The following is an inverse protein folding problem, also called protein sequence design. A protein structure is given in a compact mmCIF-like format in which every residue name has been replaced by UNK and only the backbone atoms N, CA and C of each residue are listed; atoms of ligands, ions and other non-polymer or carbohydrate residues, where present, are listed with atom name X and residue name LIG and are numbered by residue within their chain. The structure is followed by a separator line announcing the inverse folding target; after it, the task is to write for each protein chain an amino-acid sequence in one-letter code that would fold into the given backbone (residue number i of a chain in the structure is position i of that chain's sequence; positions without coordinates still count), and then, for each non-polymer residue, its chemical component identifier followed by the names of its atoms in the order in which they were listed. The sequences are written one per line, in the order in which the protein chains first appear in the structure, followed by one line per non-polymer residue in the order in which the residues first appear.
data_IF_108961248157
#
_entry.id   IF_108961248157
#
_cell.length_a   1.000
_cell.length_b   1.000
_cell.length_c   1.000
_cell.angle_alpha   90.00
_cell.angle_beta   90.00
_cell.angle_gamma   90.00
#
_symmetry.space_group_name_H-M   'P 1'
#
loop_
_entity.id
_entity.type
_entity.pdbx_description
1 polymer ?
#
# COMPACT_ATOMS: atom_id res chain seq x y z
N UNK A 1 16.46 -12.36 1.88
CA UNK A 1 15.33 -12.02 3.21
C UNK A 1 14.46 -13.31 2.62
N UNK A 2 14.06 -14.17 3.59
CA UNK A 2 12.99 -15.21 3.59
C UNK A 2 11.86 -14.94 3.77
N UNK A 3 10.89 -15.17 3.35
CA UNK A 3 9.51 -14.42 3.08
C UNK A 3 8.29 -15.40 3.22
N UNK A 4 7.49 -15.42 4.37
CA UNK A 4 6.42 -15.99 4.37
C UNK A 4 5.43 -15.35 4.27
N UNK A 5 4.18 -15.90 3.51
CA UNK A 5 2.93 -15.30 3.30
C UNK A 5 1.78 -15.48 4.55
N UNK A 6 1.28 -14.73 4.47
CA UNK A 6 0.55 -14.83 5.72
C UNK A 6 -0.99 -13.94 5.17
N UNK A 7 -2.17 -14.42 5.33
CA UNK A 7 -3.33 -13.76 4.91
C UNK A 7 -4.50 -14.05 5.71
N UNK A 8 -5.18 -12.62 6.25
CA UNK A 8 -6.10 -11.80 6.95
C UNK A 8 -7.16 -11.79 6.40
N UNK A 9 -8.84 -11.54 6.93
CA UNK A 9 -9.64 -11.87 6.15
C UNK A 9 -10.80 -11.16 7.39
N UNK A 10 -11.34 -10.15 6.79
CA UNK A 10 -12.84 -9.80 7.68
C UNK A 10 -13.60 -9.43 6.69
N UNK A 11 -14.96 -9.24 7.57
CA UNK A 11 -16.58 -9.12 6.98
C UNK A 11 -16.94 -7.92 7.65
N UNK A 12 -17.47 -7.10 7.10
CA UNK A 12 -18.83 -6.11 7.55
C UNK A 12 -19.89 -6.30 7.15
N UNK A 13 -20.92 -6.60 7.92
CA UNK A 13 -22.65 -7.39 7.95
C UNK A 13 -23.85 -6.36 8.17
N UNK A 14 -24.67 -6.66 7.88
CA UNK A 14 -25.99 -5.82 7.91
C UNK A 14 -27.09 -6.73 8.01
N UNK A 15 -27.34 -7.39 9.16
CA UNK A 15 -28.28 -8.70 9.22
C UNK A 15 -27.89 -9.94 7.89
N UNK A 16 -28.42 -10.31 7.31
CA UNK A 16 -27.52 -11.28 6.48
C UNK A 16 -26.73 -10.98 5.13
N UNK A 17 -26.69 -9.40 5.12
CA UNK A 17 -26.04 -8.72 3.88
C UNK A 17 -24.86 -8.29 4.12
N UNK A 18 -23.90 -9.27 3.12
CA UNK A 18 -22.42 -8.71 3.38
C UNK A 18 -22.19 -7.71 2.40
N UNK A 19 -21.88 -6.01 3.49
CA UNK A 19 -21.65 -5.12 2.43
C UNK A 19 -20.25 -4.54 2.37
N UNK A 20 -19.22 -5.03 3.10
CA UNK A 20 -17.95 -4.81 2.82
C UNK A 20 -17.19 -6.75 2.94
N UNK A 21 -16.25 -6.99 2.28
CA UNK A 21 -15.03 -8.23 2.46
C UNK A 21 -13.65 -7.49 2.38
N UNK A 22 -12.71 -7.60 3.46
CA UNK A 22 -11.75 -7.06 2.94
C UNK A 22 -10.73 -8.00 3.75
N UNK A 23 -9.87 -8.18 2.53
CA UNK A 23 -8.75 -8.60 2.67
C UNK A 23 -7.16 -8.19 2.79
N UNK A 24 -6.40 -9.18 3.45
CA UNK A 24 -5.04 -8.74 3.30
C UNK A 24 -3.74 -10.05 3.41
N UNK A 25 -3.04 -9.62 2.41
CA UNK A 25 -2.01 -10.37 1.84
C UNK A 25 -0.86 -10.24 2.41
N UNK A 26 -0.06 -10.42 3.45
CA UNK A 26 1.30 -9.58 3.59
C UNK A 26 2.67 -11.30 3.50
N UNK A 27 3.77 -10.56 2.80
CA UNK A 27 4.87 -11.74 2.59
C UNK A 27 5.76 -10.58 4.04
N UNK A 28 6.31 -11.30 4.95
CA UNK A 28 6.46 -11.31 5.95
C UNK A 28 7.71 -12.10 6.31
N UNK A 29 9.14 -11.10 6.62
CA UNK A 29 10.45 -11.60 6.87
C UNK A 29 10.45 -12.45 7.55
N UNK A 30 10.84 -13.82 7.83
CA UNK A 30 11.08 -15.27 8.86
C UNK A 30 12.43 -14.62 9.74
N UNK A 31 13.21 -13.89 9.78
CA UNK A 31 14.25 -13.78 10.14
C UNK A 31 14.82 -12.48 10.31
N UNK A 32 13.85 -11.50 10.58
CA UNK A 32 13.57 -10.14 10.68
C UNK A 32 12.74 -9.63 11.36
N UNK A 33 12.74 -9.69 12.97
CA UNK A 33 11.62 -9.64 13.54
C UNK A 33 10.85 -8.13 13.91
N UNK A 34 12.01 -7.32 13.78
CA UNK A 34 11.39 -5.57 14.24
C UNK A 34 10.45 -5.40 12.76
N UNK A 35 11.06 -5.79 11.40
CA UNK A 35 10.21 -5.61 10.88
C UNK A 35 9.31 -6.44 10.29
N UNK A 36 9.27 -7.24 10.76
CA UNK A 36 7.68 -8.51 11.03
C UNK A 36 7.07 -7.84 11.79
N UNK A 37 7.06 -7.67 12.77
CA UNK A 37 6.42 -6.91 13.92
C UNK A 37 5.73 -5.71 13.15
N UNK A 38 6.60 -4.80 12.73
CA UNK A 38 6.23 -3.75 11.62
C UNK A 38 4.76 -3.91 10.52
N UNK A 39 4.72 -4.70 9.96
CA UNK A 39 4.16 -5.24 8.76
C UNK A 39 2.89 -5.95 9.14
N UNK A 40 2.65 -6.63 10.11
CA UNK A 40 1.69 -7.43 10.95
C UNK A 40 0.75 -6.39 11.67
N UNK A 41 1.28 -5.42 12.60
CA UNK A 41 0.62 -4.17 12.85
C UNK A 41 0.21 -3.31 11.72
N UNK A 42 0.94 -3.12 10.66
CA UNK A 42 0.38 -2.01 9.73
C UNK A 42 -0.95 -3.33 8.65
N UNK A 43 -0.62 -4.61 8.57
CA UNK A 43 -1.72 -4.98 8.06
C UNK A 43 -3.18 -5.17 8.85
N UNK A 44 -2.94 -5.19 10.49
CA UNK A 44 -3.87 -5.13 11.45
C UNK A 44 -4.65 -3.92 11.50
N UNK A 45 -4.29 -2.96 11.24
CA UNK A 45 -4.10 -1.39 11.06
C UNK A 45 -5.20 -1.19 9.94
N UNK A 46 -4.66 -1.50 9.10
CA UNK A 46 -5.16 -1.50 7.67
C UNK A 46 -6.71 -2.25 7.77
N UNK A 47 -6.84 -3.03 8.14
CA UNK A 47 -7.68 -3.94 7.98
C UNK A 47 -8.63 -3.61 9.10
N UNK A 48 -8.48 -3.10 10.61
CA UNK A 48 -9.49 -2.50 11.34
C UNK A 48 -9.87 -1.14 10.97
N UNK A 49 -9.30 -0.53 10.19
CA UNK A 49 -9.30 0.57 9.49
C UNK A 49 -10.50 0.83 8.29
N UNK A 50 -10.02 -0.18 7.40
CA UNK A 50 -11.43 -0.84 6.24
C UNK A 50 -12.62 -1.03 6.67
N UNK A 51 -12.79 -1.67 8.13
CA UNK A 51 -14.07 -2.25 8.33
C UNK A 51 -14.50 -1.01 9.60
N UNK A 52 -13.76 0.03 9.55
CA UNK A 52 -14.60 0.95 10.81
C UNK A 52 -15.06 2.17 9.87
N UNK A 53 -13.93 1.99 9.04
CA UNK A 53 -14.51 3.70 8.18
C UNK A 53 -15.33 2.98 6.94
N UNK A 54 -15.11 1.96 6.05
CA UNK A 54 -15.59 1.84 4.98
C UNK A 54 -16.93 1.23 5.50
N UNK A 55 -16.98 0.15 6.14
CA UNK A 55 -18.09 -0.67 6.66
C UNK A 55 -18.65 0.12 7.38
N UNK A 56 -18.21 1.23 8.30
CA UNK A 56 -19.59 2.10 8.99
C UNK A 56 -20.26 3.33 7.57
N UNK A 57 -19.24 3.41 6.73
CA UNK A 57 -19.82 4.23 5.73
C UNK A 57 -21.11 3.29 4.71
N UNK A 58 -20.38 2.24 4.70
CA UNK A 58 -21.68 1.61 3.92
C UNK A 58 -22.68 0.98 4.60
N UNK A 59 -22.66 1.13 6.16
CA UNK A 59 -23.90 0.51 6.55
C UNK A 59 -24.57 1.60 6.93
N UNK A 60 -24.57 2.96 6.88
CA UNK A 60 -25.01 4.08 6.94
C UNK A 60 -25.92 4.25 5.56
N UNK A 61 -25.39 4.12 4.42
CA UNK A 61 -25.62 4.24 3.69
C UNK A 61 -26.49 3.15 3.01
N UNK A 62 -26.30 1.76 3.33
CA UNK A 62 -27.80 0.80 3.10
C UNK A 62 -28.90 0.69 4.08
N UNK A 63 -28.52 1.39 5.27
CA UNK A 63 -29.72 1.49 6.53
C UNK A 63 -30.51 3.14 5.74
N UNK A 64 -29.91 3.68 4.81
CA UNK A 64 -30.80 4.82 4.25
C UNK A 64 -31.68 4.70 2.87
N UNK A 65 -31.06 3.31 2.46
CA UNK A 65 -32.30 2.73 1.11
C UNK A 65 -33.34 3.06 1.67
N UNK A 66 -34.68 3.36 1.27
CA UNK A 66 -35.25 3.23 0.76
C UNK A 66 -35.73 1.95 -0.33
N UNK A 67 -36.86 0.77 0.27
CA UNK A 67 -37.49 -0.54 -0.15
C UNK A 67 -36.46 -1.32 -0.16
N UNK A 68 -36.61 -2.66 -0.30
CA UNK A 68 -36.28 -3.91 -0.49
C UNK A 68 -35.62 -3.79 -1.73
N UNK A 69 -36.09 -3.61 -3.03
CA UNK A 69 -35.52 -3.27 -4.36
C UNK A 69 -34.01 -2.70 -4.55
N UNK A 70 -34.09 -1.62 -3.80
CA UNK A 70 -32.99 -0.56 -3.95
C UNK A 70 -31.81 -1.70 -2.88
N UNK A 71 -32.07 -1.81 -1.62
CA UNK A 71 -31.21 -2.92 -0.79
C UNK A 71 -30.85 -3.96 -1.36
N UNK A 72 -31.72 -5.00 -2.08
CA UNK A 72 -31.01 -6.25 -3.11
C UNK A 72 -30.31 -5.65 -4.43
N UNK A 73 -30.29 -4.25 -4.64
CA UNK A 73 -29.03 -4.28 -6.05
C UNK A 73 -27.80 -3.43 -5.12
N UNK A 74 -27.64 -3.52 -3.86
CA UNK A 74 -26.32 -2.77 -2.81
C UNK A 74 -25.29 -4.15 -2.98
N UNK A 75 -24.36 -4.28 -3.57
CA UNK A 75 -23.32 -5.19 -4.24
C UNK A 75 -22.13 -4.89 -2.92
N UNK A 76 -21.85 -6.26 -2.61
CA UNK A 76 -20.47 -6.63 -1.43
C UNK A 76 -19.86 -5.63 -2.15
N UNK A 77 -18.94 -4.67 -1.38
CA UNK A 77 -17.42 -3.88 -1.93
C UNK A 77 -16.64 -4.76 -1.13
N UNK A 78 -14.96 -4.73 -1.64
CA UNK A 78 -13.82 -5.58 -1.66
C UNK A 78 -12.67 -4.37 -1.53
N UNK A 79 -12.22 -4.43 -0.37
CA UNK A 79 -11.04 -3.85 0.31
C UNK A 79 -9.79 -4.95 0.45
N UNK A 80 -9.29 -4.76 -0.36
CA UNK A 80 -7.76 -5.70 -0.62
C UNK A 80 -6.52 -4.70 -0.43
N UNK A 81 -5.67 -5.25 0.65
CA UNK A 81 -4.74 -4.66 1.09
C UNK A 81 -3.07 -5.86 0.72
N UNK A 82 -2.45 -5.37 0.03
CA UNK A 82 -1.02 -6.48 -0.23
C UNK A 82 0.24 -5.89 -0.51
N UNK A 83 1.18 -6.68 0.42
CA UNK A 83 2.27 -6.87 1.17
C UNK A 83 3.42 -7.25 0.06
N UNK A 84 4.33 -6.89 -0.18
CA UNK A 84 5.17 -7.23 -1.46
C UNK A 84 6.61 -6.43 -0.73
N UNK A 85 7.72 -7.19 -1.30
CA UNK A 85 8.96 -7.20 -1.60
C UNK A 85 9.12 -6.54 -3.16
N UNK A 86 9.54 -5.40 -3.25
CA UNK A 86 9.61 -5.09 -4.86
C UNK A 86 11.54 -4.93 -5.07
N UNK A 87 11.85 -5.13 -4.37
CA UNK A 87 13.23 -5.32 -4.68
C UNK A 87 14.15 -5.59 -3.18
N UNK A 88 14.78 -6.12 -3.43
CA UNK A 88 16.37 -6.73 -2.38
C UNK A 88 17.61 -6.55 -3.25
N UNK A 89 18.54 -6.00 -2.06
CA UNK A 89 20.26 -5.97 -2.87
C UNK A 89 21.28 -5.93 -1.28
N UNK A 90 21.87 -6.58 -1.08
CA UNK A 90 23.01 -6.39 0.02
C UNK A 90 22.21 -6.56 0.91
N UNK A 91 22.23 -5.47 1.92
CA UNK A 91 21.51 -5.52 3.11
C UNK A 91 20.39 -4.17 3.01
N UNK A 92 19.69 -4.42 1.60
CA UNK A 92 18.64 -3.10 1.95
C UNK A 92 17.67 -4.04 1.09
N UNK A 93 16.11 -3.45 1.54
CA UNK A 93 15.37 -4.24 0.98
C UNK A 93 14.15 -2.97 0.47
N UNK A 94 13.34 -3.58 -0.57
CA UNK A 94 12.27 -2.26 -0.89
C UNK A 94 11.14 -3.20 -0.66
N UNK A 95 9.95 -2.56 0.47
CA UNK A 95 8.65 -3.04 0.28
C UNK A 95 7.56 -2.15 -0.02
N UNK A 96 6.54 -2.61 -0.57
CA UNK A 96 5.56 -1.90 -1.35
C UNK A 96 4.35 -2.43 -0.39
N UNK A 97 3.42 -1.62 -0.02
CA UNK A 97 2.25 -1.70 0.14
C UNK A 97 0.95 -1.30 -0.57
N UNK A 98 0.10 -2.24 -0.95
CA UNK A 98 -0.80 -1.62 -1.71
C UNK A 98 -2.33 -1.94 -1.01
N UNK A 99 -3.18 -0.61 -1.08
CA UNK A 99 -4.84 -0.71 -0.84
C UNK A 99 -5.13 -0.58 -1.99
N UNK A 100 -6.45 -1.25 -2.17
CA UNK A 100 -7.49 -0.80 -3.15
C UNK A 100 -8.95 -0.98 -2.40
N UNK A 101 -9.93 -0.09 -2.66
CA UNK A 101 -11.23 0.12 -2.15
C UNK A 101 -11.74 -0.47 -3.94
N UNK A 102 -12.74 -1.65 -4.11
CA UNK A 102 -13.28 -1.93 -5.14
C UNK A 102 -14.80 -1.82 -4.98
N UNK A 103 -15.83 -1.27 -5.61
CA UNK A 103 -17.15 -1.42 -5.07
C UNK A 103 -17.99 -0.68 -6.63
N UNK A 104 -19.18 -1.33 -6.63
CA UNK A 104 -20.10 -0.46 -7.64
C UNK A 104 -21.25 -0.39 -6.95
N UNK A 105 -21.11 0.84 -6.28
CA UNK A 105 -22.72 0.97 -5.44
C UNK A 105 -22.75 2.84 -5.89
N UNK A 106 -23.83 3.37 -6.74
CA UNK A 106 -24.04 4.22 -7.56
C UNK A 106 -22.55 5.06 -8.22
N UNK A 107 -21.98 4.74 -8.31
CA UNK A 107 -20.06 5.18 -8.43
C UNK A 107 -19.65 4.45 -8.23
N UNK A 108 -18.51 4.08 -9.49
CA UNK A 108 -17.46 3.32 -8.89
C UNK A 108 -16.29 4.17 -8.41
N UNK A 109 -16.62 3.41 -7.05
CA UNK A 109 -15.22 4.06 -6.08
C UNK A 109 -14.52 3.54 -5.97
N UNK A 110 -13.05 3.72 -7.25
CA UNK A 110 -12.18 3.05 -7.07
C UNK A 110 -10.66 4.15 -5.95
N UNK A 111 -10.45 3.63 -4.71
CA UNK A 111 -9.70 4.17 -4.21
C UNK A 111 -8.50 3.29 -4.17
N UNK A 112 -6.93 3.42 -4.24
CA UNK A 112 -5.61 3.12 -4.62
C UNK A 112 -4.62 4.01 -3.75
N UNK A 113 -4.35 3.48 -2.99
CA UNK A 113 -3.28 3.92 -1.98
C UNK A 113 -1.87 2.92 -1.97
N UNK A 114 -0.90 3.61 -1.87
CA UNK A 114 0.51 3.01 -2.14
C UNK A 114 1.76 3.60 -0.67
N UNK A 115 1.99 2.93 0.05
CA UNK A 115 2.82 3.26 0.85
C UNK A 115 4.42 2.26 0.30
N UNK A 116 5.56 2.76 0.37
CA UNK A 116 6.69 2.23 0.17
C UNK A 116 8.05 2.62 1.68
N UNK A 117 8.18 1.48 1.72
CA UNK A 117 9.62 1.58 2.40
C UNK A 117 10.68 0.90 2.24
N UNK A 118 11.79 2.04 2.50
CA UNK A 118 13.36 1.31 1.69
C UNK A 118 13.99 0.80 3.59
N UNK A 119 14.32 -0.49 3.61
CA UNK A 119 14.91 -1.07 5.12
C UNK A 119 16.44 -1.00 4.34
N UNK A 120 17.28 -0.83 5.91
CA UNK A 120 18.13 -1.49 6.13
C UNK A 120 18.02 -2.75 6.77
N UNK A 121 18.07 -4.04 6.56
CA UNK A 121 17.61 -4.91 7.27
C UNK A 121 18.82 -5.89 8.18
N UNK A 122 20.05 -5.04 7.93
CA UNK A 122 20.97 -5.55 9.25
C UNK A 122 20.52 -4.96 10.17
N UNK A 123 20.21 -3.92 10.12
CA UNK A 123 19.73 -2.74 11.43
C UNK A 123 18.60 -2.80 11.82
N UNK A 124 17.46 -3.54 11.06
CA UNK A 124 16.41 -3.22 10.82
C UNK A 124 15.53 -1.74 10.78
N UNK A 125 15.91 -0.92 10.08
CA UNK A 125 15.63 0.37 10.02
C UNK A 125 15.11 0.66 8.53
N UNK A 126 13.96 1.51 9.25
CA UNK A 126 13.53 2.27 7.42
C UNK A 126 14.11 3.32 7.16
N UNK A 127 14.51 3.35 5.93
CA UNK A 127 15.50 4.94 5.24
C UNK A 127 15.02 6.07 5.52
N UNK A 128 15.21 7.05 6.14
CA UNK A 128 14.25 8.40 5.64
C UNK A 128 14.70 8.77 4.33
N UNK A 129 14.06 9.37 3.64
CA UNK A 129 13.43 9.68 1.95
C UNK A 129 15.10 10.71 1.96
N UNK A 130 16.21 11.12 2.43
CA UNK A 130 17.05 12.14 1.61
C UNK A 130 18.31 10.82 1.63
N UNK A 131 17.78 9.60 2.73
CA UNK A 131 19.22 8.93 3.01
C UNK A 131 19.02 7.49 1.96
N UNK A 132 17.38 7.53 1.35
CA UNK A 132 17.48 6.48 0.10
C UNK A 132 17.86 7.34 -1.07
N UNK A 133 17.98 8.45 -1.27
CA UNK A 133 18.25 9.76 -2.34
C UNK A 133 19.91 9.16 -2.41
N UNK A 134 20.39 9.43 -1.46
CA UNK A 134 21.92 9.52 -1.38
C UNK A 134 22.74 8.02 -1.65
N UNK A 135 21.88 7.07 -1.31
CA UNK A 135 22.00 5.76 -1.19
C UNK A 135 21.65 5.41 -2.47
N UNK A 136 21.17 5.67 -3.09
CA UNK A 136 20.44 4.96 -4.57
C UNK A 136 21.46 5.89 -6.06
N UNK A 137 21.78 7.23 -5.27
CA UNK A 137 22.57 8.05 -6.38
C UNK A 137 21.82 8.94 -6.88
N UNK A 138 20.74 8.73 -6.38
CA UNK A 138 19.59 10.03 -7.13
C UNK A 138 19.68 11.26 -6.71
N UNK A 139 20.13 12.20 -7.80
CA UNK A 139 20.13 13.24 -8.25
C UNK A 139 18.63 14.04 -8.59
N UNK A 140 18.02 14.89 -7.86
CA UNK A 140 16.55 15.28 -8.08
C UNK A 140 17.18 16.72 -8.89
N UNK A 141 16.92 17.08 -9.94
CA UNK A 141 17.30 18.48 -10.37
C UNK A 141 15.92 19.36 -9.89
N UNK A 142 16.23 20.39 -9.86
CA UNK A 142 15.08 21.15 -9.53
C UNK A 142 13.93 21.13 -10.67
N UNK A 143 13.48 20.64 -10.74
CA UNK A 143 12.08 20.81 -11.50
C UNK A 143 11.97 19.44 -12.12
N UNK A 144 12.60 18.51 -11.96
CA UNK A 144 12.30 16.84 -12.62
C UNK A 144 11.12 16.43 -11.81
N UNK A 145 10.51 16.45 -11.06
CA UNK A 145 9.02 15.95 -10.55
C UNK A 145 7.89 16.86 -10.63
N UNK A 146 6.95 16.29 -11.28
CA UNK A 146 5.82 17.14 -11.52
C UNK A 146 4.89 17.51 -10.52
N UNK A 147 5.15 16.25 -9.53
CA UNK A 147 4.61 16.36 -8.13
C UNK A 147 5.63 16.21 -6.95
N UNK A 148 5.09 16.64 -5.67
CA UNK A 148 5.65 15.91 -4.19
C UNK A 148 5.49 14.95 -4.24
N UNK A 149 6.46 13.91 -3.83
CA UNK A 149 5.82 12.04 -3.55
C UNK A 149 5.79 11.95 -2.70
N UNK A 150 4.80 10.79 -2.11
CA UNK A 150 4.60 10.37 -1.51
C UNK A 150 5.66 9.19 -1.14
N UNK A 151 5.84 8.46 -1.61
CA UNK A 151 6.82 7.44 -1.23
C UNK A 151 8.05 7.49 -2.45
N UNK A 152 8.79 6.39 -2.41
CA UNK A 152 9.86 6.55 -3.26
C UNK A 152 10.34 4.69 -3.09
N UNK A 153 10.70 4.31 -3.86
CA UNK A 153 11.13 2.57 -4.31
C UNK A 153 12.33 2.76 -5.42
N UNK A 154 13.24 1.97 -5.91
CA UNK A 154 14.22 1.11 -6.42
C UNK A 154 13.21 -0.06 -7.18
N UNK A 155 13.65 -0.09 -8.52
CA UNK A 155 12.66 -0.96 -9.24
C UNK A 155 13.80 -1.17 -10.73
N UNK A 156 14.68 -2.50 -10.32
CA UNK A 156 15.22 -2.11 -11.14
C UNK A 156 16.75 -1.25 -11.11
N UNK A 157 16.97 -0.92 -13.03
CA UNK A 157 17.74 0.50 -12.77
C UNK A 157 17.20 1.79 -12.31
N UNK A 158 15.92 1.79 -12.03
CA UNK A 158 14.81 2.69 -11.73
C UNK A 158 14.95 3.11 -10.36
N UNK A 159 14.69 4.38 -10.24
CA UNK A 159 13.65 5.01 -8.54
C UNK A 159 12.10 4.97 -9.12
N UNK A 160 11.31 4.47 -8.34
CA UNK A 160 9.87 4.98 -8.48
C UNK A 160 9.67 6.03 -7.47
N UNK A 161 9.57 7.28 -7.96
CA UNK A 161 8.62 8.11 -7.49
C UNK A 161 6.85 8.11 -7.47
N UNK A 162 6.44 8.01 -6.68
CA UNK A 162 4.52 8.03 -6.78
C UNK A 162 4.17 9.20 -5.67
N UNK A 163 3.03 9.42 -6.18
CA UNK A 163 1.80 10.35 -5.42
C UNK A 163 0.49 9.61 -5.09
N UNK A 164 -0.14 9.45 -4.32
CA UNK A 164 -1.44 8.78 -4.11
C UNK A 164 -2.60 9.60 -4.39
N UNK A 165 -3.71 8.79 -4.99
CA UNK A 165 -5.27 9.78 -5.23
C UNK A 165 -5.40 10.03 -4.13
N UNK A 166 -5.86 11.59 -4.75
CA UNK A 166 -6.51 12.37 -3.44
C UNK A 166 -8.10 13.17 -3.94
N UNK A 167 -8.82 13.84 -3.83
CA UNK A 167 -10.08 14.30 -4.19
C UNK A 167 -9.74 15.17 -5.54
N UNK A 168 -8.54 15.73 -5.46
CA UNK A 168 -8.48 16.63 -6.78
C UNK A 168 -7.33 15.91 -7.79
N UNK A 169 -6.71 15.12 -7.22
CA UNK A 169 -5.66 14.66 -8.37
C UNK A 169 -5.48 12.93 -8.28
N UNK A 170 -5.23 12.28 -9.96
CA UNK A 170 -5.15 11.23 -9.58
C UNK A 170 -3.75 10.35 -9.37
N UNK A 171 -3.81 9.23 -9.34
CA UNK A 171 -2.38 8.86 -9.07
C UNK A 171 -1.40 9.49 -9.86
N UNK A 172 0.01 9.52 -9.48
CA UNK A 172 0.83 9.86 -10.41
C UNK A 172 2.15 8.49 -10.30
N UNK A 173 2.85 8.32 -10.78
CA UNK A 173 3.64 8.12 -10.72
C UNK A 173 5.33 8.25 -12.02
N UNK A 174 6.65 8.56 -11.50
CA UNK A 174 7.39 8.63 -12.31
C UNK A 174 8.79 8.54 -11.88
N UNK A 175 9.36 7.44 -13.01
CA UNK A 175 10.37 7.21 -13.03
C UNK A 175 12.09 7.67 -13.41
N UNK A 176 12.52 8.09 -12.74
CA UNK A 176 14.60 8.13 -12.84
C UNK A 176 15.14 7.05 -12.36
N UNK A 177 16.30 7.18 -13.34
CA UNK A 177 17.16 6.11 -13.56
C UNK A 177 18.14 6.67 -12.18
N UNK A 178 18.89 5.52 -11.71
CA UNK A 178 19.32 5.30 -10.49
C UNK A 178 20.82 5.50 -11.05
N UNK A 179 21.75 5.43 -10.10
CA UNK A 179 23.10 6.13 -10.80
C UNK A 179 23.79 4.58 -9.80
N UNK A 180 23.66 3.04 -10.41
CA UNK A 180 24.20 2.16 -10.08
C UNK A 180 25.55 2.37 -10.16
N UNK A 181 26.25 3.10 -9.19
CA UNK A 181 28.34 2.99 -9.03
C UNK A 181 28.13 1.60 -9.51
N UNK A 182 28.81 1.02 -10.31
CA UNK A 182 29.84 -0.10 -10.89
C UNK A 182 30.75 -0.05 -10.06
N UNK A 183 31.34 1.36 -9.20
CA UNK A 183 32.69 1.46 -8.47
C UNK A 183 31.99 0.96 -6.72
N UNK A 184 31.82 -0.46 -6.66
CA UNK A 184 32.59 -0.67 -5.04
C UNK A 184 32.93 -1.33 -5.10
N UNK A 185 34.47 -1.17 -5.16
CA UNK A 185 35.80 -2.49 -4.68
C UNK A 185 35.65 -2.85 -3.81
N UNK A 186 35.69 -4.39 -3.87
CA UNK A 186 35.57 -5.23 -2.35
C UNK A 186 36.10 -4.89 -1.21
#
# INVERSE_FOLDING_TARGET
MKLEKTERHGTVREGYQILLRADAELLLPEDKPLMRAFYERMGETCMTWAQAIHGETLRKEFLSLDGIREKSQFGTQRYDFRMRCVWEEDAFAAILCESELLGQWREPQKSYHRISHVWNTEEELVLPFPQILDRFGVRLPKNRLPFRPDGIYPDGDQMVFFRNVTEHTPFLEKKLPRNVNKNNPK
#
